data_IF_158253617755
#
_entry.id   IF_158253617755
#
_cell.length_a   1.000
_cell.length_b   1.000
_cell.length_c   1.000
_cell.angle_alpha   90.00
_cell.angle_beta   90.00
_cell.angle_gamma   90.00
#
_symmetry.space_group_name_H-M   'P 1'
#
loop_
_entity.id
_entity.type
_entity.pdbx_description
1 polymer ?
#
# COMPACT_ATOMS: atom_id res chain seq x y z
N UNK A 1 -8.40 -1.93 -14.28
CA UNK A 1 -7.51 -3.28 -12.94
C UNK A 1 -7.68 -4.26 -12.77
N UNK A 2 -7.23 -5.12 -12.83
CA UNK A 2 -7.51 -6.27 -12.72
C UNK A 2 -6.70 -6.83 -11.25
N UNK A 3 -5.87 -6.23 -10.34
CA UNK A 3 -5.15 -7.04 -9.42
C UNK A 3 -6.02 -6.86 -7.92
N UNK A 4 -5.60 -7.78 -7.03
CA UNK A 4 -5.99 -7.54 -6.12
C UNK A 4 -5.41 -7.32 -4.69
N UNK A 5 -6.28 -6.96 -3.42
CA UNK A 5 -5.34 -6.30 -2.61
C UNK A 5 -6.03 -6.65 -1.42
N UNK A 6 -5.80 -7.78 -0.56
CA UNK A 6 -6.46 -8.34 0.25
C UNK A 6 -6.02 -7.42 1.59
N UNK A 7 -7.42 -7.84 2.71
CA UNK A 7 -6.78 -7.51 3.96
C UNK A 7 -6.97 -8.70 4.76
N UNK A 8 -6.29 -8.61 5.42
CA UNK A 8 -6.37 -10.34 6.07
C UNK A 8 -5.65 -9.83 7.79
N UNK A 9 -5.89 -10.56 8.59
CA UNK A 9 -5.23 -10.95 10.18
C UNK A 9 -3.60 -11.03 9.98
N UNK A 10 -2.70 -10.69 10.38
CA UNK A 10 -1.10 -11.38 10.86
C UNK A 10 -0.89 -11.60 12.46
N UNK A 11 -0.11 -12.35 12.65
CA UNK A 11 0.64 -12.58 14.09
C UNK A 11 1.80 -11.55 14.08
N UNK A 12 2.19 -10.93 15.20
CA UNK A 12 3.21 -10.22 15.86
C UNK A 12 3.45 -10.85 17.23
N UNK A 13 4.06 -12.30 17.70
CA UNK A 13 3.64 -12.79 18.84
C UNK A 13 2.58 -13.29 19.44
N UNK A 14 1.67 -12.99 20.21
CA UNK A 14 0.60 -13.03 20.62
C UNK A 14 -0.61 -11.75 20.59
N UNK A 15 0.25 -10.60 19.76
CA UNK A 15 -0.92 -9.51 18.91
C UNK A 15 -1.09 -9.91 17.67
N UNK A 16 -2.43 -9.69 17.20
CA UNK A 16 -2.54 -9.32 15.72
C UNK A 16 -3.14 -8.18 15.43
N UNK A 17 -2.92 -8.29 13.89
CA UNK A 17 -2.69 -6.94 12.94
C UNK A 17 -3.28 -6.89 12.20
N UNK A 18 -3.74 -6.05 11.37
CA UNK A 18 -4.07 -5.77 10.17
C UNK A 18 -3.72 -5.39 8.99
N UNK A 19 -3.60 -6.59 8.15
CA UNK A 19 -2.46 -6.56 7.02
C UNK A 19 -3.18 -6.06 6.18
N UNK A 20 -2.64 -5.44 4.98
CA UNK A 20 -3.14 -4.85 3.63
C UNK A 20 -2.03 -5.66 2.53
N UNK A 21 -1.95 -6.37 1.62
CA UNK A 21 -1.36 -6.37 0.74
C UNK A 21 -1.40 -5.79 -0.72
N UNK A 22 -0.76 -4.85 -1.08
CA UNK A 22 -1.35 -3.96 -2.39
C UNK A 22 -0.33 -4.49 -3.61
N UNK A 23 -1.58 -4.86 -4.31
CA UNK A 23 -1.57 -5.31 -5.66
C UNK A 23 -1.54 -5.16 -6.60
N UNK A 24 -1.59 -3.66 -6.65
CA UNK A 24 -1.73 -2.68 -7.57
C UNK A 24 -0.27 -1.38 -7.56
N UNK A 25 0.59 -2.15 -7.80
CA UNK A 25 1.75 -0.97 -7.95
C UNK A 25 2.20 -0.82 -8.93
N UNK A 26 3.19 0.94 -8.95
CA UNK A 26 3.39 1.24 -10.39
C UNK A 26 2.79 1.51 -11.74
N UNK A 27 3.19 1.89 -12.61
CA UNK A 27 2.14 2.65 -13.74
C UNK A 27 3.09 1.49 -15.11
N UNK A 28 2.62 0.60 -14.92
CA UNK A 28 3.87 -0.26 -15.80
C UNK A 28 2.86 -0.61 -17.32
N UNK A 29 2.27 0.28 -17.68
CA UNK A 29 1.05 0.25 -18.73
C UNK A 29 1.28 1.78 -19.87
N UNK A 30 1.87 2.33 -19.83
CA UNK A 30 2.58 3.18 -20.57
C UNK A 30 1.36 4.59 -20.89
N UNK A 31 1.18 5.38 -21.28
CA UNK A 31 0.34 6.68 -21.32
C UNK A 31 -0.87 5.95 -21.76
N UNK A 32 -1.77 5.18 -20.74
CA UNK A 32 -2.86 5.01 -21.04
C UNK A 32 -4.22 5.57 -19.90
N UNK A 33 -4.50 6.45 -19.93
CA UNK A 33 -5.47 7.77 -18.72
C UNK A 33 -6.12 6.47 -18.34
N UNK A 34 -7.25 6.04 -18.65
CA UNK A 34 -8.35 5.04 -18.26
C UNK A 34 -7.87 4.22 -17.33
N UNK A 35 -6.48 4.11 -17.54
CA UNK A 35 -5.50 2.44 -16.66
C UNK A 35 -5.20 3.44 -15.12
N UNK A 36 -4.93 4.48 -15.56
CA UNK A 36 -4.37 5.25 -14.74
C UNK A 36 -5.45 5.91 -13.56
N UNK A 37 -6.34 6.31 -14.51
CA UNK A 37 -7.95 6.70 -13.60
C UNK A 37 -8.45 5.45 -12.66
N UNK A 38 -8.03 4.42 -13.16
CA UNK A 38 -8.70 2.97 -12.65
C UNK A 38 -7.52 2.72 -11.04
N UNK A 39 -6.63 3.32 -11.36
CA UNK A 39 -5.39 2.95 -10.18
C UNK A 39 -5.47 4.06 -9.09
N UNK A 40 -6.01 5.33 -9.24
CA UNK A 40 -6.61 6.49 -8.63
C UNK A 40 -7.76 6.04 -7.75
N UNK A 41 -8.45 5.18 -8.77
CA UNK A 41 -10.30 4.91 -7.77
C UNK A 41 -9.65 3.70 -6.96
N UNK A 42 -8.85 3.55 -7.29
CA UNK A 42 -8.44 1.92 -6.35
C UNK A 42 -7.71 2.30 -5.16
N UNK A 43 -6.78 3.30 -5.33
CA UNK A 43 -6.12 3.74 -4.33
C UNK A 43 -7.48 4.52 -3.27
N UNK A 44 -8.08 5.26 -3.68
CA UNK A 44 -8.79 5.98 -2.83
C UNK A 44 -9.67 4.94 -2.21
N UNK A 45 -10.62 3.83 -2.89
CA UNK A 45 -11.46 2.96 -2.34
C UNK A 45 -10.62 2.00 -1.15
N UNK A 46 -9.14 1.91 -0.92
CA UNK A 46 -8.73 1.30 -0.56
C UNK A 46 -7.96 1.98 0.71
N UNK A 47 -7.94 2.97 0.54
CA UNK A 47 -7.28 4.39 2.02
C UNK A 47 -8.57 3.68 2.81
N UNK A 48 -10.14 4.07 2.17
CA UNK A 48 -11.04 4.11 3.06
C UNK A 48 -11.69 2.86 3.42
N UNK A 49 -11.14 1.80 2.58
CA UNK A 49 -11.27 0.38 3.52
C UNK A 49 -10.26 0.56 4.53
N UNK A 50 -9.15 0.44 4.36
CA UNK A 50 -8.00 0.45 5.05
C UNK A 50 -8.28 0.94 6.51
N UNK A 51 -8.90 2.46 6.54
CA UNK A 51 -9.50 3.08 7.30
C UNK A 51 -9.96 2.58 8.44
N UNK A 52 -11.43 2.01 7.54
CA UNK A 52 -12.51 1.26 8.44
C UNK A 52 -12.27 -0.01 8.76
N UNK A 53 -10.65 -0.67 8.30
CA UNK A 53 -11.08 -1.61 9.15
C UNK A 53 -9.46 -2.08 10.05
N UNK A 54 -8.98 -0.32 10.54
CA UNK A 54 -8.06 -0.54 11.39
C UNK A 54 -6.30 -0.85 10.52
N UNK A 55 -6.43 -1.09 9.14
CA UNK A 55 -4.98 -2.00 8.64
C UNK A 55 -3.81 -0.56 8.76
N UNK A 56 -3.04 -1.30 9.71
CA UNK A 56 -1.44 -0.84 10.47
C UNK A 56 -0.25 -1.20 9.98
N UNK A 57 -0.46 -2.77 8.77
CA UNK A 57 0.44 -3.18 8.23
C UNK A 57 0.39 -2.92 6.49
N UNK A 58 1.17 -2.76 5.99
CA UNK A 58 1.49 -2.83 4.68
C UNK A 58 2.21 -3.66 4.14
N UNK A 59 1.80 -4.48 3.15
CA UNK A 59 2.86 -5.15 2.25
C UNK A 59 2.69 -5.27 0.71
N UNK A 60 3.41 -4.98 -0.12
CA UNK A 60 3.40 -4.76 -1.60
C UNK A 60 3.82 -6.17 -2.15
N UNK A 61 2.77 -6.17 -3.40
CA UNK A 61 3.18 -7.26 -4.02
C UNK A 61 4.84 -7.29 -4.49
N UNK A 62 5.33 -5.85 -4.77
CA UNK A 62 6.94 -6.01 -5.10
C UNK A 62 8.01 -5.15 -3.86
N UNK A 63 8.40 -5.92 -3.63
CA UNK A 63 9.77 -5.77 -1.75
C UNK A 63 10.04 -4.29 -1.89
N UNK A 64 10.39 -3.79 -3.53
CA UNK A 64 10.62 -2.61 -3.51
C UNK A 64 9.60 -0.93 -2.71
N UNK A 65 8.62 -1.56 -3.04
CA UNK A 65 7.35 -0.23 -2.68
C UNK A 65 6.84 -0.35 -1.41
N UNK A 66 7.65 -1.58 -0.46
CA UNK A 66 7.42 -1.55 0.88
C UNK A 66 8.47 -1.94 1.80
N UNK A 67 9.91 -1.57 1.61
CA UNK A 67 10.96 -1.80 2.38
C UNK A 67 11.17 -3.20 2.82
N UNK A 68 10.94 -4.09 2.26
CA UNK A 68 10.32 -5.50 3.20
C UNK A 68 12.23 -5.74 3.63
N UNK A 69 12.92 -5.88 2.42
CA UNK A 69 14.35 -6.16 2.44
C UNK A 69 15.30 -5.62 3.90
N UNK A 70 14.66 -4.31 3.62
CA UNK A 70 15.51 -3.09 4.88
C UNK A 70 14.94 -3.55 6.46
N UNK A 71 13.55 -3.68 6.19
CA UNK A 71 12.50 -4.04 7.12
C UNK A 71 13.14 -5.53 7.90
N UNK A 72 13.37 -6.34 7.22
CA UNK A 72 13.70 -7.98 7.18
C UNK A 72 15.01 -7.75 8.06
N UNK A 73 15.67 -7.28 7.48
CA UNK A 73 17.54 -7.04 8.05
C UNK A 73 17.55 -5.95 9.42
N UNK A 74 16.30 -5.20 9.11
CA UNK A 74 16.10 -4.61 10.71
C UNK A 74 15.56 -5.20 11.99
N UNK A 75 15.31 -6.30 11.78
CA UNK A 75 14.13 -7.29 11.88
C UNK A 75 15.21 -7.86 13.27
N UNK A 76 14.98 -7.75 14.71
CA UNK A 76 15.16 -8.23 16.05
C UNK A 76 14.65 -9.31 16.42
N UNK A 77 14.95 -10.27 17.13
CA UNK A 77 13.96 -10.98 18.50
C UNK A 77 13.16 -10.80 18.99
N UNK A 78 13.69 -9.81 19.90
CA UNK A 78 12.72 -9.05 21.15
C UNK A 78 12.59 -7.31 20.36
N UNK A 79 12.53 -7.13 19.37
CA UNK A 79 12.71 -5.38 19.04
C UNK A 79 11.40 -5.73 18.40
N UNK A 80 10.63 -4.10 18.48
CA UNK A 80 9.72 -3.77 17.68
C UNK A 80 9.28 -4.69 15.87
N UNK A 81 8.61 -4.99 15.83
CA UNK A 81 8.32 -5.58 13.88
C UNK A 81 8.37 -4.15 13.34
N UNK A 82 9.08 -4.42 12.54
CA UNK A 82 9.22 -2.85 11.36
C UNK A 82 8.40 -3.08 10.11
N UNK A 83 7.23 -4.12 10.64
CA UNK A 83 6.16 -3.84 9.19
C UNK A 83 4.93 -3.44 9.83
N UNK A 84 4.61 -3.26 11.27
CA UNK A 84 3.70 -2.41 11.57
C UNK A 84 3.96 -1.31 12.11
N UNK A 85 3.77 -0.39 10.60
CA UNK A 85 3.88 1.34 10.86
C UNK A 85 2.89 1.73 11.34
N UNK A 86 1.89 1.74 11.91
CA UNK A 86 0.71 1.96 12.71
C UNK A 86 0.07 3.01 11.07
N UNK A 87 -1.42 2.88 11.57
CA UNK A 87 -2.94 3.19 11.00
C UNK A 87 -2.18 4.45 10.28
N UNK A 88 -1.99 5.67 11.01
CA UNK A 88 -1.86 6.77 10.23
C UNK A 88 -0.31 6.60 9.09
N UNK A 89 0.16 5.66 9.12
CA UNK A 89 1.23 5.86 8.30
C UNK A 89 0.66 4.78 7.22
N UNK A 90 -0.15 3.85 7.33
CA UNK A 90 -0.40 3.45 6.05
C UNK A 90 -1.36 4.14 5.34
N UNK A 91 -2.03 5.18 5.99
CA UNK A 91 -3.45 5.81 5.50
C UNK A 91 -2.51 7.17 4.49
N UNK A 92 -0.75 7.36 5.02
CA UNK A 92 -0.45 8.33 3.99
C UNK A 92 0.20 7.55 3.40
N UNK A 93 0.61 6.40 3.65
CA UNK A 93 1.09 5.69 1.93
C UNK A 93 -0.01 5.35 0.80
N UNK A 94 -0.81 5.34 0.76
CA UNK A 94 -2.03 5.08 -0.01
C UNK A 94 -2.44 6.39 -0.53
N UNK A 95 -2.66 7.55 0.41
CA UNK A 95 -2.34 9.01 -0.13
C UNK A 95 -1.39 9.46 -1.12
N UNK A 96 -0.17 9.39 -0.68
CA UNK A 96 1.25 9.38 -1.76
C UNK A 96 0.72 8.59 -2.91
N UNK A 97 0.27 7.30 -3.06
CA UNK A 97 -0.05 6.78 -4.32
C UNK A 97 -1.21 7.64 -5.10
N UNK A 98 -2.01 7.69 -4.34
CA UNK A 98 -3.41 8.09 -4.98
C UNK A 98 -2.86 9.55 -5.59
N UNK A 99 -2.27 10.30 -4.93
CA UNK A 99 -1.36 11.79 -5.48
C UNK A 99 -1.05 11.90 -6.27
N UNK A 100 0.16 10.82 -6.37
CA UNK A 100 0.99 10.57 -7.47
C UNK A 100 0.25 10.22 -8.96
N UNK A 101 -0.50 9.39 -8.58
CA UNK A 101 -1.65 8.74 -9.65
C UNK A 101 -2.09 9.73 -10.26
N UNK A 102 -2.71 11.54 -9.83
CA UNK A 102 -3.26 12.40 -10.39
C UNK A 102 -2.88 13.08 -10.28
N UNK A 103 -1.37 12.84 -9.97
CA UNK A 103 -0.58 14.24 -10.88
C UNK A 103 0.35 13.55 -12.18
N UNK A 104 0.11 12.52 -12.17
CA UNK A 104 0.67 11.45 -13.31
C UNK A 104 0.05 11.60 -14.78
N UNK A 105 -1.82 11.31 -14.18
CA UNK A 105 -2.92 11.57 -15.21
C UNK A 105 -3.10 13.18 -15.51
N UNK A 106 -2.74 14.70 -15.11
CA UNK A 106 -2.58 15.68 -15.18
C UNK A 106 -1.84 15.91 -16.06
N UNK A 107 -0.38 15.59 -16.41
CA UNK A 107 0.79 15.91 -17.04
C UNK A 107 0.52 15.29 -18.18
N UNK A 108 -0.14 13.90 -18.05
CA UNK A 108 -0.54 13.57 -19.45
C UNK A 108 -1.45 14.01 -20.21
N UNK A 109 -2.18 15.20 -19.67
CA UNK A 109 -3.24 15.91 -20.31
C UNK A 109 -3.05 17.37 -20.97
N UNK A 110 -1.73 17.86 -20.29
CA UNK A 110 -1.23 18.63 -20.53
C UNK A 110 -0.35 18.83 -22.08
#
# INVERSE_FOLDING_TARGET
>A
MGTISPIFDVLSGSQKHRALLWGGTSFNFGKKPERLQAYTDATARTREVAKRQGVEVFISNHNGYDGALDKLAAKTVNGPNPFILGAPTVQRVLTVMNEGAQATLASWRS
#
